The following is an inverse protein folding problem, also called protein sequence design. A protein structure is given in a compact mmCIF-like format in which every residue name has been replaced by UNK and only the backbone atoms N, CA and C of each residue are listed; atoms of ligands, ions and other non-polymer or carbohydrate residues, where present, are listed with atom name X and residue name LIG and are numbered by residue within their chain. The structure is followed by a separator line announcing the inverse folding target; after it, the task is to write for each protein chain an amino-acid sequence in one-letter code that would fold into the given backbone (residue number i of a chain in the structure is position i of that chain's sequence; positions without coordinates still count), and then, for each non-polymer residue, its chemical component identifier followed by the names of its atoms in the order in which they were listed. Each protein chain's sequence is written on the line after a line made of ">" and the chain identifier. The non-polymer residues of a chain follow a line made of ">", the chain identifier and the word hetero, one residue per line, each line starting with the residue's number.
data_IF_312207089176
#
_entry.id   IF_312207089176
#
_cell.length_a   1.000
_cell.length_b   1.000
_cell.length_c   1.000
_cell.angle_alpha   90.00
_cell.angle_beta   90.00
_cell.angle_gamma   90.00
#
_symmetry.space_group_name_H-M   'P 1'
#
loop_
_entity.id
_entity.type
_entity.pdbx_description
1 polymer ?
#
# COMPACT_ATOMS: atom_id res chain seq x y z
N UNK A 1 3.44 15.16 -2.36
CA UNK A 1 5.42 15.30 -3.00
C UNK A 1 5.86 15.30 -1.66
N UNK A 2 5.84 16.07 -0.98
CA UNK A 2 6.99 16.05 -0.29
C UNK A 2 6.59 14.69 0.96
N UNK A 3 5.92 14.73 1.29
CA UNK A 3 5.17 13.70 2.32
C UNK A 3 5.67 12.17 1.50
N UNK A 4 5.48 11.63 0.26
CA UNK A 4 6.10 10.90 -0.48
C UNK A 4 7.59 10.27 -0.77
N UNK A 5 8.23 11.45 -0.86
CA UNK A 5 9.55 11.76 -0.93
C UNK A 5 10.38 11.04 0.53
N UNK A 6 9.86 12.03 1.69
CA UNK A 6 10.33 11.24 2.71
C UNK A 6 10.07 9.80 3.37
N UNK A 7 8.44 9.34 2.78
CA UNK A 7 8.39 7.90 2.75
C UNK A 7 9.54 6.87 1.90
N UNK A 8 9.62 7.32 0.92
CA UNK A 8 10.59 6.59 -0.24
C UNK A 8 12.26 6.73 0.34
N UNK A 9 12.71 7.99 1.02
CA UNK A 9 13.89 8.25 1.44
C UNK A 9 13.91 7.17 2.33
N UNK A 10 13.51 7.16 3.71
CA UNK A 10 13.54 6.31 4.95
C UNK A 10 13.43 4.56 4.21
N UNK A 11 12.57 4.40 2.98
CA UNK A 11 12.68 3.19 2.83
C UNK A 11 13.98 2.33 2.09
N UNK A 12 14.55 3.48 1.02
CA UNK A 12 15.77 3.54 0.59
C UNK A 12 17.41 3.30 1.38
N UNK A 13 17.15 4.61 2.48
CA UNK A 13 17.93 4.28 3.77
C UNK A 13 18.02 2.89 4.59
N UNK A 14 16.65 2.30 4.56
CA UNK A 14 16.78 0.81 4.98
C UNK A 14 16.93 0.09 4.28
N UNK A 15 17.52 0.16 3.12
CA UNK A 15 17.86 -1.08 1.80
C UNK A 15 16.72 -1.55 1.32
N UNK A 16 14.78 -1.42 2.10
CA UNK A 16 14.07 -2.15 0.91
C UNK A 16 13.60 -1.77 -0.28
N UNK A 17 14.21 -0.50 -0.72
CA UNK A 17 14.10 0.24 -1.91
C UNK A 17 15.48 0.77 -2.87
N UNK A 18 15.95 -0.10 -3.53
CA UNK A 18 16.98 0.70 -4.60
C UNK A 18 16.87 0.94 -5.95
N UNK A 19 15.71 0.49 -6.04
CA UNK A 19 15.24 1.07 -7.33
C UNK A 19 13.96 1.41 -7.85
N UNK A 20 13.30 2.26 -8.47
CA UNK A 20 12.15 3.04 -9.09
C UNK A 20 11.35 1.98 -10.25
N UNK A 21 10.54 1.33 -10.32
CA UNK A 21 10.09 0.67 -11.61
C UNK A 21 9.02 1.43 -11.88
N UNK A 22 8.13 0.93 -13.10
CA UNK A 22 7.10 1.47 -13.59
C UNK A 22 5.39 1.11 -12.93
N UNK A 23 4.98 2.00 -13.09
CA UNK A 23 3.58 1.97 -12.48
C UNK A 23 2.61 1.07 -13.64
N UNK A 24 2.50 -0.06 -12.21
CA UNK A 24 1.52 -1.05 -12.46
C UNK A 24 -0.27 -0.90 -12.33
N UNK A 25 -0.49 -0.02 -11.29
CA UNK A 25 -2.03 0.24 -11.36
C UNK A 25 -2.02 1.76 -10.64
N UNK A 26 -3.26 2.50 -11.10
CA UNK A 26 -3.78 3.71 -10.32
C UNK A 26 -5.13 3.24 -9.83
N UNK A 27 -5.36 2.89 -8.82
CA UNK A 27 -6.77 3.01 -8.06
C UNK A 27 -7.17 4.54 -7.44
N UNK A 28 -8.75 4.30 -7.49
CA UNK A 28 -9.27 5.50 -6.63
C UNK A 28 -8.29 5.92 -5.51
N UNK A 29 -7.63 5.28 -4.82
CA UNK A 29 -7.29 5.27 -3.62
C UNK A 29 -5.55 5.09 -3.10
N UNK A 30 -5.31 4.54 -3.91
CA UNK A 30 -3.77 3.92 -4.35
C UNK A 30 -3.15 4.35 -5.70
N UNK A 31 -1.93 4.54 -5.45
CA UNK A 31 -1.18 4.19 -6.84
C UNK A 31 -0.30 2.43 -6.42
N UNK A 32 -0.22 2.07 -7.12
CA UNK A 32 0.70 1.01 -7.31
C UNK A 32 1.62 0.68 -8.75
N UNK A 33 3.14 1.09 -7.93
CA UNK A 33 4.25 0.76 -8.54
C UNK A 33 4.87 -0.39 -8.24
N UNK A 34 5.92 -0.97 -9.07
CA UNK A 34 7.09 -2.00 -9.43
C UNK A 34 8.75 -1.48 -8.57
N UNK A 35 8.77 -1.76 -7.52
CA UNK A 35 10.36 -1.45 -6.82
C UNK A 35 11.08 -2.42 -7.04
N UNK A 36 12.59 -2.33 -6.76
CA UNK A 36 13.15 -3.20 -6.87
C UNK A 36 14.23 -3.01 -5.55
N UNK A 37 14.32 -4.24 -4.56
CA UNK A 37 15.48 -4.29 -3.81
C UNK A 37 16.73 -4.15 -3.94
N UNK A 38 17.84 -4.41 -2.94
CA UNK A 38 19.20 -4.11 -3.02
C UNK A 38 19.75 -5.55 -3.76
N UNK A 39 19.40 -6.58 -4.32
CA UNK A 39 19.63 -7.57 -4.89
C UNK A 39 19.17 -7.71 -6.40
N UNK A 40 17.75 -7.14 -6.58
CA UNK A 40 17.29 -6.29 -7.85
C UNK A 40 15.99 -7.29 -8.17
N UNK A 41 15.69 -8.00 -6.72
CA UNK A 41 14.43 -8.66 -7.39
C UNK A 41 13.31 -7.76 -6.71
N UNK A 42 12.29 -7.66 -8.12
CA UNK A 42 10.71 -6.85 -8.39
C UNK A 42 9.83 -6.60 -6.79
N UNK A 43 9.43 -6.11 -6.45
CA UNK A 43 8.70 -5.92 -5.38
C UNK A 43 7.93 -4.79 -5.80
N UNK A 44 6.56 -4.82 -4.97
CA UNK A 44 5.18 -4.22 -5.12
C UNK A 44 5.00 -3.11 -4.16
N UNK A 45 5.53 -2.02 -4.75
CA UNK A 45 4.92 -0.48 -3.55
C UNK A 45 3.84 -0.09 -3.88
N UNK A 46 3.07 0.00 -2.99
CA UNK A 46 1.66 0.88 -2.58
C UNK A 46 1.40 2.08 -1.99
N UNK A 47 1.08 2.94 -2.14
CA UNK A 47 1.37 4.94 -1.39
C UNK A 47 -0.41 4.61 -1.74
N UNK A 48 -0.24 5.05 -0.50
CA UNK A 48 -2.19 5.07 -0.17
C UNK A 48 -2.63 6.75 -0.30
N UNK A 49 -3.63 6.59 -0.97
CA UNK A 49 -3.75 8.37 -1.68
C UNK A 49 -5.41 8.74 -1.02
N UNK A 50 -5.54 8.72 0.28
CA UNK A 50 -6.91 9.01 0.47
C UNK A 50 -7.26 10.44 0.57
N UNK A 51 -7.95 11.18 -0.50
CA UNK A 51 -8.28 12.40 -0.50
C UNK A 51 -10.32 12.29 -0.55
N UNK A 52 -10.28 13.91 -0.77
CA UNK A 52 -11.96 14.45 -0.53
C UNK A 52 -12.17 13.98 -1.57
N UNK A 53 -12.22 13.26 -3.14
CA UNK A 53 -12.79 12.62 -3.92
C UNK A 53 -13.70 11.56 -3.78
N UNK A 54 -12.56 10.76 -3.28
CA UNK A 54 -13.46 8.96 -3.07
C UNK A 54 -13.42 9.27 -1.23
N UNK A 55 -13.41 9.75 -0.71
CA UNK A 55 -14.29 9.49 0.76
C UNK A 55 -15.17 10.54 1.24
N UNK A 56 -16.19 10.90 0.53
CA UNK A 56 -17.04 11.88 0.88
C UNK A 56 -17.48 11.58 2.19
N UNK A 57 -17.76 10.16 2.44
CA UNK A 57 -18.65 9.92 3.65
C UNK A 57 -17.95 9.20 5.00
N UNK A 58 -16.30 9.30 4.74
CA UNK A 58 -15.40 8.92 5.83
C UNK A 58 -15.59 9.66 7.31
N UNK A 59 -15.81 11.15 6.83
CA UNK A 59 -15.84 11.94 7.54
C UNK A 59 -17.50 11.95 8.89
N UNK A 60 -18.73 11.27 7.90
CA UNK A 60 -19.73 11.08 8.77
C UNK A 60 -19.88 9.53 9.57
N UNK A 61 -18.77 8.43 8.76
CA UNK A 61 -19.09 6.99 9.70
C UNK A 61 -18.19 6.61 10.44
N UNK A 62 -16.96 7.33 10.58
CA UNK A 62 -15.79 6.67 11.18
C UNK A 62 -15.55 7.91 12.54
N UNK A 63 -15.82 7.08 13.55
CA UNK A 63 -15.88 7.61 14.90
C UNK A 63 -14.52 7.92 15.44
N UNK A 64 -13.42 8.15 14.78
CA UNK A 64 -12.23 8.15 15.53
C UNK A 64 -12.33 9.79 16.24
N UNK A 65 -13.50 9.93 16.86
CA UNK A 65 -13.28 11.49 17.99
C UNK A 65 -12.65 11.34 19.25
N UNK A 66 -11.23 11.53 19.35
CA UNK A 66 -10.43 11.70 20.08
C UNK A 66 -10.09 13.06 20.03
N UNK A 67 -10.69 14.12 20.51
CA UNK A 67 -10.41 15.49 20.38
C UNK A 67 -9.89 15.91 19.58
N UNK A 68 -9.81 16.06 18.26
CA UNK A 68 -9.09 16.63 17.00
C UNK A 68 -9.61 17.31 15.68
N UNK A 69 -10.07 18.44 16.06
CA UNK A 69 -10.66 19.05 14.98
C UNK A 69 -10.54 18.92 13.71
N UNK A 70 -9.13 18.66 12.93
CA UNK A 70 -8.78 18.83 11.40
C UNK A 70 -8.16 17.39 11.55
N UNK A 71 -8.30 16.07 11.03
CA UNK A 71 -7.72 15.30 10.58
C UNK A 71 -7.00 15.14 8.91
N UNK A 72 -5.50 15.49 8.57
CA UNK A 72 -5.38 15.75 7.59
C UNK A 72 -6.04 14.17 6.44
N UNK A 73 -5.48 14.29 5.27
CA UNK A 73 -5.53 13.49 4.43
C UNK A 73 -4.57 12.53 4.64
N UNK A 74 -2.96 13.17 4.80
CA UNK A 74 -2.15 12.20 5.14
C UNK A 74 -1.99 11.57 5.96
N UNK A 75 -2.50 11.89 7.08
CA UNK A 75 -2.74 11.15 8.44
C UNK A 75 -3.94 9.97 8.37
N UNK A 76 -4.85 10.14 7.90
CA UNK A 76 -5.41 9.26 7.34
C UNK A 76 -4.64 7.90 6.17
N UNK A 77 -4.22 8.54 5.25
CA UNK A 77 -2.78 7.93 4.40
C UNK A 77 -2.09 6.73 5.41
N UNK A 78 -1.64 7.68 6.10
CA UNK A 78 -0.65 6.92 7.14
C UNK A 78 -1.33 5.51 8.13
N UNK A 79 -2.77 5.92 8.69
CA UNK A 79 -3.40 5.00 9.18
C UNK A 79 -3.82 4.01 8.51
N UNK A 80 -4.16 3.77 7.24
CA UNK A 80 -4.56 3.13 6.49
C UNK A 80 -3.72 2.13 6.29
N UNK A 81 -2.51 2.41 5.59
CA UNK A 81 -1.26 1.76 5.30
C UNK A 81 -0.51 0.86 6.41
N UNK A 82 -0.36 1.41 7.71
CA UNK A 82 0.00 1.14 9.10
C UNK A 82 -1.52 -0.33 9.25
N UNK A 83 -2.71 -0.11 9.41
CA UNK A 83 -3.81 -0.97 9.24
C UNK A 83 -3.42 -2.30 8.24
N UNK A 84 -3.26 -1.99 6.91
CA UNK A 84 -2.87 -2.72 5.90
C UNK A 84 -1.73 -3.38 5.80
N UNK A 85 -0.49 -3.18 6.69
CA UNK A 85 0.68 -4.12 6.45
C UNK A 85 0.32 -4.60 7.85
N UNK A 86 -0.24 -4.56 8.54
CA UNK A 86 -0.39 -5.16 10.08
C UNK A 86 -1.58 -6.20 9.77
N UNK A 87 -2.30 -5.94 8.82
CA UNK A 87 -3.49 -7.05 8.16
C UNK A 87 -2.60 -8.16 7.58
N UNK A 88 -1.75 -7.69 6.63
CA UNK A 88 -0.87 -8.63 5.73
C UNK A 88 -0.13 -9.05 6.80
N UNK A 89 0.73 -8.76 7.46
CA UNK A 89 1.57 -9.81 8.07
C UNK A 89 1.06 -10.66 9.49
N UNK A 90 0.17 -10.34 9.89
CA UNK A 90 -1.08 -11.45 10.46
C UNK A 90 -1.29 -12.48 9.65
N UNK A 91 -1.68 -12.22 8.43
CA UNK A 91 -2.62 -13.12 7.59
C UNK A 91 -0.98 -14.15 7.40
N UNK A 92 -0.23 -13.60 6.45
CA UNK A 92 1.04 -14.27 6.11
C UNK A 92 1.89 -15.38 7.35
N UNK A 93 1.83 -14.56 8.25
CA UNK A 93 2.53 -15.47 9.29
C UNK A 93 1.35 -17.11 10.11
N UNK A 94 -0.05 -16.96 9.34
CA UNK A 94 -1.02 -17.82 9.23
C UNK A 94 -0.87 -18.55 8.22
N UNK A 95 -0.16 -18.52 7.16
CA UNK A 95 -0.35 -19.70 6.08
C UNK A 95 -0.83 -18.93 5.26
N UNK A 96 -1.67 -17.47 5.38
CA UNK A 96 -3.09 -17.83 4.15
C UNK A 96 -2.26 -17.14 2.75
N UNK A 97 -2.60 -17.78 1.84
CA UNK A 97 -1.97 -17.27 0.38
C UNK A 97 -2.12 -15.58 0.21
N UNK A 98 -1.27 -15.06 0.99
CA UNK A 98 -1.41 -13.20 1.02
C UNK A 98 0.41 -12.87 0.24
N UNK A 99 0.09 -11.92 -0.21
CA UNK A 99 1.66 -11.35 -0.45
C UNK A 99 2.70 -11.20 0.90
N UNK A 100 3.90 -11.69 0.41
CA UNK A 100 4.72 -11.23 1.88
C UNK A 100 5.08 -10.07 1.79
N UNK A 101 4.76 -9.74 3.10
CA UNK A 101 4.89 -8.42 3.90
C UNK A 101 6.38 -7.82 4.04
N UNK A 102 7.12 -6.86 3.10
CA UNK A 102 8.73 -6.49 3.26
C UNK A 102 8.93 -5.30 4.43
N UNK A 103 8.41 -4.20 3.98
CA UNK A 103 8.09 -3.15 4.83
C UNK A 103 7.32 -2.09 4.50
N UNK A 104 6.88 -1.01 5.54
CA UNK A 104 6.68 -0.24 5.51
C UNK A 104 6.49 1.04 5.86
N UNK A 105 6.16 2.22 5.82
CA UNK A 105 6.60 3.66 6.12
C UNK A 105 5.41 4.76 5.80
N UNK A 106 5.19 5.78 6.85
CA UNK A 106 4.29 6.70 6.38
C UNK A 106 2.66 5.86 5.68
N UNK A 107 2.64 6.07 4.33
CA UNK A 107 1.45 5.77 4.02
C UNK A 107 1.88 4.54 2.68
N UNK A 108 2.82 4.17 2.88
CA UNK A 108 3.68 3.32 1.61
C UNK A 108 3.92 2.03 2.12
N UNK A 109 3.63 1.04 1.23
CA UNK A 109 3.70 -0.58 2.02
C UNK A 109 4.60 -1.46 0.62
N UNK A 110 5.73 -1.78 1.43
CA UNK A 110 6.47 -3.17 0.28
C UNK A 110 5.53 -4.01 0.62
N UNK A 111 5.45 -4.81 -0.44
CA UNK A 111 5.26 -6.26 -0.36
C UNK A 111 5.49 -7.12 -1.35
N UNK A 112 5.77 -8.68 -1.61
CA UNK A 112 5.83 -9.54 -2.75
C UNK A 112 5.00 -8.88 -4.12
N UNK A 113 5.75 -9.00 -5.38
CA UNK A 113 4.98 -8.88 -6.34
C UNK A 113 4.46 -10.07 -6.37
N UNK A 114 3.25 -10.28 -6.44
CA UNK A 114 2.12 -11.14 -7.13
C UNK A 114 2.30 -11.50 -8.55
N UNK A 115 2.86 -12.20 -9.53
CA UNK A 115 2.76 -12.50 -10.75
C UNK A 115 1.01 -13.36 -10.51
N UNK A 116 0.44 -12.42 -11.43
CA UNK A 116 -0.97 -13.12 -11.70
C UNK A 116 -2.26 -11.74 -12.38
N UNK A 117 -3.24 -12.09 -12.66
CA UNK A 117 -4.18 -11.09 -13.58
C UNK A 117 -5.48 -11.11 -12.10
N UNK A 118 -5.93 -10.15 -12.58
CA UNK A 118 -7.29 -9.53 -11.78
C UNK A 118 -8.37 -10.17 -12.42
N UNK A 119 -9.31 -11.01 -11.51
CA UNK A 119 -10.30 -11.79 -12.02
C UNK A 119 -11.25 -11.65 -12.70
N UNK A 120 -11.76 -9.98 -12.92
CA UNK A 120 -12.26 -9.15 -13.61
C UNK A 120 -11.74 -9.64 -15.02
N UNK A 121 -10.69 -10.02 -15.09
CA UNK A 121 -9.89 -9.93 -16.66
C UNK A 121 -9.72 -11.40 -17.04
N UNK A 122 -10.46 -12.52 -16.25
CA UNK A 122 -10.55 -13.78 -16.45
C UNK A 122 -11.75 -14.31 -17.22
N UNK A 123 -11.37 -14.91 -18.34
CA UNK A 123 -12.56 -15.13 -19.69
C UNK A 123 -13.37 -16.48 -18.78
N UNK A 124 -12.47 -17.43 -18.36
CA UNK A 124 -12.98 -18.78 -17.83
C UNK A 124 -12.20 -19.08 -16.69
N UNK A 125 -12.61 -19.77 -15.64
CA UNK A 125 -11.97 -19.84 -14.52
C UNK A 125 -11.67 -21.37 -14.76
N UNK A 126 -9.92 -21.76 -15.30
CA UNK A 126 -9.27 -22.84 -15.27
C UNK A 126 -9.71 -24.11 -14.18
N UNK A 127 -10.35 -25.43 -14.10
CA UNK A 127 -10.55 -26.05 -13.13
C UNK A 127 -9.18 -26.64 -12.66
N UNK A 128 -8.92 -26.37 -11.58
CA UNK A 128 -7.47 -26.57 -10.68
C UNK A 128 -8.22 -28.11 -9.72
#
# INVERSE_FOLDING_TARGET
>A
MGYDYLALKSLTLRGSVAGFGNQIGVGKESNICTVGDEEGNPLCLKLHRLGRVCFRNVKEKRDYHGKRHKMSWLYLSRISATREYAYMKALYDRGFPVPRPVDFNRHCVIMELVDGYSLTNVAEVGNF
#
